data_IF_075563201995
#
_entry.id   IF_075563201995
#
_cell.length_a   1.000
_cell.length_b   1.000
_cell.length_c   1.000
_cell.angle_alpha   90.00
_cell.angle_beta   90.00
_cell.angle_gamma   90.00
#
_symmetry.space_group_name_H-M   'P 1'
#
loop_
_entity.id
_entity.type
_entity.pdbx_description
1 polymer ?
#
# COMPACT_ATOMS: atom_id res chain seq x y z
N UNK A 1 16.49 4.28 15.82
CA UNK A 1 16.47 4.40 14.44
C UNK A 1 17.84 5.21 13.92
N UNK A 2 18.62 4.96 13.43
CA UNK A 2 19.95 5.77 12.76
C UNK A 2 19.73 6.31 11.64
N UNK A 3 18.66 7.34 11.99
CA UNK A 3 18.87 8.06 10.75
C UNK A 3 19.55 8.01 9.57
N UNK A 4 20.14 7.83 8.57
CA UNK A 4 20.52 7.84 7.54
C UNK A 4 20.97 9.28 7.17
N UNK A 5 21.78 10.12 7.19
CA UNK A 5 22.36 11.29 6.43
C UNK A 5 21.99 11.71 5.29
N UNK A 6 22.22 10.25 4.38
CA UNK A 6 22.04 10.36 3.19
C UNK A 6 20.10 10.93 2.41
N UNK A 7 19.62 10.27 3.45
CA UNK A 7 18.26 10.02 3.64
C UNK A 7 17.42 11.45 3.62
N UNK A 8 18.06 12.27 4.54
CA UNK A 8 17.75 13.67 5.48
C UNK A 8 18.05 14.44 4.22
N UNK A 9 19.66 14.23 3.39
CA UNK A 9 20.01 15.44 2.21
C UNK A 9 18.82 14.80 1.17
N UNK A 10 18.41 13.38 0.97
CA UNK A 10 17.46 13.43 -0.62
C UNK A 10 16.15 14.29 -0.06
N UNK A 11 15.49 13.69 1.25
CA UNK A 11 14.17 14.75 1.79
C UNK A 11 14.20 16.59 1.56
N UNK A 12 15.52 16.67 1.95
CA UNK A 12 15.92 18.33 2.31
C UNK A 12 15.76 18.84 0.63
N UNK A 13 16.43 18.27 -0.34
CA UNK A 13 16.62 18.82 -1.83
C UNK A 13 15.35 18.58 -2.16
N UNK A 14 14.98 16.96 -1.95
CA UNK A 14 13.59 16.88 -2.90
C UNK A 14 12.64 17.90 -2.59
N UNK A 15 12.32 18.17 -0.86
CA UNK A 15 11.12 19.33 -0.62
C UNK A 15 11.34 20.71 -1.67
N UNK A 16 12.93 20.91 -1.50
CA UNK A 16 13.37 22.51 -2.18
C UNK A 16 13.06 22.07 -3.64
N UNK A 17 13.72 21.23 -4.40
CA UNK A 17 13.22 20.74 -6.30
C UNK A 17 11.81 21.16 -6.12
N UNK A 18 10.35 20.03 -5.51
CA UNK A 18 9.32 20.70 -5.74
C UNK A 18 8.65 21.85 -5.27
N UNK A 19 9.45 22.57 -4.31
CA UNK A 19 9.13 24.14 -3.84
C UNK A 19 9.30 24.73 -5.08
N UNK A 20 10.95 24.75 -5.94
CA UNK A 20 10.99 25.55 -6.76
C UNK A 20 10.25 25.05 -8.27
N UNK A 21 9.80 23.58 -8.39
CA UNK A 21 8.69 23.72 -9.37
C UNK A 21 7.50 24.59 -9.22
N UNK A 22 7.03 23.91 -8.05
CA UNK A 22 5.53 24.93 -7.63
C UNK A 22 6.03 26.63 -7.90
N UNK A 23 6.67 27.27 -7.78
CA UNK A 23 7.34 28.33 -7.69
C UNK A 23 7.32 28.95 -9.66
N UNK A 24 7.62 27.78 -9.80
CA UNK A 24 8.45 28.50 -11.07
C UNK A 24 6.68 28.11 -12.22
N UNK A 25 5.94 26.77 -11.78
CA UNK A 25 4.81 26.90 -12.24
C UNK A 25 3.81 27.81 -11.43
N UNK A 26 3.79 28.00 -10.56
CA UNK A 26 2.77 29.38 -10.69
C UNK A 26 3.29 30.87 -10.85
N UNK A 27 4.33 31.16 -11.20
CA UNK A 27 5.09 31.77 -12.03
C UNK A 27 5.00 31.85 -13.43
N UNK A 28 4.55 30.69 -14.02
CA UNK A 28 4.29 30.72 -15.38
C UNK A 28 2.65 30.91 -15.60
N UNK A 29 1.84 30.53 -14.91
CA UNK A 29 0.51 30.94 -15.05
C UNK A 29 -0.29 31.75 -14.54
N UNK A 30 0.42 32.45 -13.97
CA UNK A 30 -0.25 33.69 -12.58
C UNK A 30 1.00 34.33 -12.64
N UNK A 31 0.41 35.60 -12.99
CA UNK A 31 1.78 36.74 -13.18
C UNK A 31 1.56 37.53 -11.75
N UNK A 32 0.53 36.57 -10.53
CA UNK A 32 0.62 36.95 -9.59
C UNK A 32 1.50 36.77 -8.53
N UNK A 33 2.31 38.01 -8.57
CA UNK A 33 4.01 37.71 -7.94
C UNK A 33 4.23 37.88 -6.58
N UNK A 34 2.82 38.34 -5.61
CA UNK A 34 2.67 37.71 -4.53
C UNK A 34 3.37 36.85 -3.64
N UNK A 35 2.97 35.54 -4.15
CA UNK A 35 3.68 34.04 -3.61
C UNK A 35 4.84 33.40 -4.00
N UNK A 36 4.97 33.80 -5.40
CA UNK A 36 6.37 33.34 -5.93
C UNK A 36 7.42 34.12 -4.96
N UNK A 37 7.35 34.61 -4.34
CA UNK A 37 8.96 35.33 -3.74
C UNK A 37 8.61 34.08 -2.49
N UNK A 38 7.96 33.88 -1.86
CA UNK A 38 7.59 33.88 -0.57
C UNK A 38 8.07 32.23 -0.86
N UNK A 39 7.63 31.13 -1.86
CA UNK A 39 7.94 30.08 -2.23
C UNK A 39 9.39 29.80 -2.95
N UNK A 40 9.80 30.99 -3.67
CA UNK A 40 11.02 30.92 -3.96
C UNK A 40 12.28 30.99 -2.73
N UNK A 41 11.71 32.09 -2.03
CA UNK A 41 12.67 32.51 -0.29
C UNK A 41 12.75 30.99 0.27
N UNK A 42 11.04 30.25 0.67
CA UNK A 42 11.32 28.82 1.51
C UNK A 42 12.06 27.71 0.44
N UNK A 43 11.75 27.68 -0.50
CA UNK A 43 12.84 27.07 -1.26
C UNK A 43 14.20 26.95 -1.12
N UNK A 44 14.69 27.95 -1.06
CA UNK A 44 16.06 28.59 -0.87
C UNK A 44 16.46 28.38 0.31
N UNK A 45 15.74 28.54 1.27
CA UNK A 45 15.77 28.32 3.10
C UNK A 45 15.67 26.90 3.23
N UNK A 46 14.95 25.95 2.59
CA UNK A 46 14.99 24.50 2.33
C UNK A 46 16.47 24.25 2.26
N UNK A 47 16.71 24.38 1.14
CA UNK A 47 18.64 24.11 0.35
C UNK A 47 19.55 24.91 1.18
N UNK A 48 19.48 25.84 2.20
CA UNK A 48 20.40 26.51 2.83
C UNK A 48 20.71 25.86 3.91
N UNK A 49 19.16 25.60 4.42
CA UNK A 49 19.25 24.65 6.05
C UNK A 49 19.62 22.94 5.64
N UNK A 50 19.52 22.41 4.85
CA UNK A 50 19.64 21.35 4.79
C UNK A 50 21.42 21.33 3.97
N UNK A 51 22.46 22.31 3.78
CA UNK A 51 23.22 22.41 3.58
C UNK A 51 24.38 22.73 4.78
N UNK A 52 24.05 23.49 5.45
CA UNK A 52 24.52 23.98 6.41
C UNK A 52 23.70 23.72 8.31
N UNK A 53 22.40 22.96 8.19
CA UNK A 53 22.56 22.69 9.49
C UNK A 53 20.98 21.51 9.20
N UNK A 54 22.02 20.32 8.87
CA UNK A 54 21.16 18.80 8.88
C UNK A 54 20.32 18.47 9.79
N UNK A 55 20.82 18.64 11.30
CA UNK A 55 20.92 18.31 12.39
C UNK A 55 19.44 19.01 13.02
N UNK A 56 19.17 20.21 12.25
CA UNK A 56 17.83 21.01 12.56
C UNK A 56 16.87 20.38 11.87
N UNK A 57 16.65 19.52 10.39
CA UNK A 57 15.88 18.56 10.11
C UNK A 57 15.20 17.15 10.66
N UNK A 58 16.37 17.08 11.66
CA UNK A 58 15.96 15.44 11.97
C UNK A 58 14.48 15.58 12.61
N UNK A 59 14.00 16.29 13.62
CA UNK A 59 12.88 16.52 14.09
C UNK A 59 11.26 16.57 13.28
N UNK A 60 11.52 17.39 12.36
CA UNK A 60 10.57 17.61 11.13
C UNK A 60 10.57 16.20 10.24
N UNK A 61 11.73 15.92 9.80
CA UNK A 61 11.19 14.76 9.01
C UNK A 61 10.97 13.52 9.74
N UNK A 62 11.37 13.41 11.49
CA UNK A 62 10.74 12.05 12.16
C UNK A 62 9.34 12.24 12.36
N UNK A 63 8.89 13.41 12.49
CA UNK A 63 7.23 13.24 12.25
C UNK A 63 6.52 13.63 10.71
N UNK A 64 6.93 14.08 9.93
CA UNK A 64 6.69 13.51 8.55
C UNK A 64 6.41 12.16 8.07
N UNK A 65 7.97 11.60 8.57
CA UNK A 65 7.95 10.32 8.31
C UNK A 65 7.07 9.47 9.33
N UNK A 66 6.79 9.81 9.93
CA UNK A 66 5.26 9.06 10.79
C UNK A 66 4.08 9.20 10.29
N UNK A 67 3.73 10.37 10.08
CA UNK A 67 2.80 10.61 9.05
C UNK A 67 2.61 9.91 7.62
N UNK A 68 3.71 9.71 7.38
CA UNK A 68 4.08 8.99 5.89
C UNK A 68 3.68 7.51 6.17
N UNK A 69 4.80 7.21 7.44
CA UNK A 69 4.35 5.97 7.59
C UNK A 69 2.62 5.61 7.68
N UNK A 70 2.08 6.29 8.34
CA UNK A 70 0.26 5.70 9.10
C UNK A 70 -0.29 5.95 7.42
N UNK A 71 0.04 6.93 6.56
CA UNK A 71 -0.74 7.15 5.33
C UNK A 71 -0.36 5.70 4.53
N UNK A 72 0.84 5.43 4.48
CA UNK A 72 1.49 4.12 3.91
C UNK A 72 0.54 2.62 4.26
N UNK A 73 0.30 3.04 5.43
CA UNK A 73 -0.42 1.53 6.15
C UNK A 73 -1.67 1.24 5.94
N UNK A 74 -2.51 2.68 5.27
CA UNK A 74 -3.81 2.51 5.13
C UNK A 74 -3.99 2.16 3.65
N UNK A 75 -2.93 2.90 2.75
CA UNK A 75 -2.98 2.43 1.54
C UNK A 75 -2.49 1.02 1.27
N UNK A 76 -1.73 0.63 1.70
CA UNK A 76 -1.22 -0.75 1.72
C UNK A 76 -2.71 -1.88 1.70
N UNK A 77 -3.47 -1.63 3.23
CA UNK A 77 -4.44 -2.06 3.36
C UNK A 77 -5.68 -1.64 2.63
N UNK A 78 -5.69 -0.67 2.31
CA UNK A 78 -6.90 -0.11 1.02
C UNK A 78 -6.78 -0.88 0.09
N UNK A 79 -5.27 -0.91 -0.79
CA UNK A 79 -5.11 -1.70 -2.11
C UNK A 79 -4.90 -3.06 -2.30
N UNK A 80 -4.88 -3.71 -0.79
CA UNK A 80 -5.41 -5.33 -0.81
C UNK A 80 -6.09 -6.10 -0.52
N UNK A 81 -7.02 -4.75 0.10
CA UNK A 81 -8.58 -5.10 0.16
C UNK A 81 -9.64 -4.92 -1.17
N UNK A 82 -8.71 -4.40 -2.03
CA UNK A 82 -9.41 -3.68 -3.10
C UNK A 82 -9.22 -4.90 -4.24
N UNK A 83 -7.82 -5.14 -4.14
CA UNK A 83 -7.42 -6.65 -5.02
C UNK A 83 -8.36 -7.94 -4.40
N UNK A 84 -8.42 -7.86 -3.51
CA UNK A 84 -8.77 -9.51 -2.53
C UNK A 84 -10.20 -9.36 -3.31
N UNK A 85 -11.19 -8.30 -2.94
CA UNK A 85 -12.70 -8.11 -3.23
C UNK A 85 -12.97 -7.89 -4.66
N UNK A 86 -12.22 -7.60 -5.73
CA UNK A 86 -11.97 -7.40 -7.07
C UNK A 86 -12.07 -8.90 -7.60
N UNK A 87 -10.58 -9.61 -7.15
CA UNK A 87 -10.37 -10.48 -7.57
C UNK A 87 -10.79 -12.05 -7.29
N UNK A 88 -10.80 -12.22 -6.24
CA UNK A 88 -11.46 -13.32 -5.33
C UNK A 88 -12.83 -12.94 -4.88
N UNK A 89 -13.40 -12.05 -4.77
CA UNK A 89 -15.25 -11.72 -4.73
C UNK A 89 -15.75 -11.73 -6.41
N UNK A 90 -14.74 -11.35 -7.12
CA UNK A 90 -15.82 -11.66 -8.67
C UNK A 90 -15.74 -13.06 -9.14
N UNK A 91 -14.54 -13.58 -8.35
CA UNK A 91 -14.58 -15.61 -9.06
C UNK A 91 -15.76 -16.35 -7.95
N UNK A 92 -16.03 -15.61 -6.76
CA UNK A 92 -16.74 -16.09 -5.84
C UNK A 92 -18.23 -16.07 -6.54
N UNK A 93 -18.70 -14.36 -7.25
CA UNK A 93 -19.62 -14.69 -7.75
C UNK A 93 -20.19 -15.17 -8.74
N UNK A 94 -19.14 -14.99 -9.87
CA UNK A 94 -18.84 -16.24 -11.16
C UNK A 94 -18.99 -17.42 -10.36
N UNK A 95 -18.81 -18.01 -9.42
CA UNK A 95 -18.65 -19.68 -9.44
C UNK A 95 -20.35 -19.88 -8.72
N UNK A 96 -20.77 -18.99 -8.23
CA UNK A 96 -22.23 -18.93 -7.52
C UNK A 96 -22.68 -18.41 -9.00
N UNK A 97 -22.35 -17.50 -9.97
CA UNK A 97 -23.27 -17.23 -11.02
C UNK A 97 -23.49 -19.11 -11.97
N UNK A 98 -22.17 -19.68 -11.99
CA UNK A 98 -22.36 -20.66 -12.87
C UNK A 98 -22.69 -22.27 -11.96
N UNK A 99 -23.63 -21.80 -10.81
CA UNK A 99 -24.09 -22.40 -10.12
C UNK A 99 -23.45 -23.97 -9.76
N UNK A 100 -21.94 -23.44 -9.95
CA UNK A 100 -21.24 -24.87 -9.33
C UNK A 100 -20.56 -24.93 -7.93
N UNK A 101 -21.71 -25.84 -7.43
CA UNK A 101 -21.22 -26.15 -6.06
C UNK A 101 -20.19 -26.95 -5.71
N UNK A 102 -18.77 -26.32 -5.43
CA UNK A 102 -17.58 -27.14 -5.27
C UNK A 102 -17.68 -28.13 -4.15
N UNK A 103 -18.38 -27.88 -3.12
CA UNK A 103 -18.63 -27.98 -1.85
C UNK A 103 -19.58 -29.18 -1.33
N UNK A 104 -20.32 -29.52 -2.69
CA UNK A 104 -21.88 -29.83 -2.18
C UNK A 104 -22.59 -29.66 -1.01
N UNK A 105 -22.28 -28.23 -0.87
CA UNK A 105 -23.36 -27.62 0.51
C UNK A 105 -25.23 -27.58 0.05
N UNK A 106 -25.69 -27.97 -0.86
CA UNK A 106 -26.60 -27.86 -0.96
C UNK A 106 -26.86 -29.09 -0.23
N UNK A 107 -28.35 -29.12 1.15
CA UNK A 107 -28.60 -30.08 1.57
C UNK A 107 -29.76 -30.34 0.66
N UNK A 108 -29.74 -31.88 0.29
CA UNK A 108 -30.86 -32.31 0.01
C UNK A 108 -31.88 -32.84 0.66
N UNK A 109 -32.77 -32.72 1.02
CA UNK A 109 -33.79 -33.41 2.50
C UNK A 109 -34.37 -34.91 1.37
N UNK A 110 -34.18 -35.44 0.37
CA UNK A 110 -34.40 -36.68 -0.19
C UNK A 110 -33.48 -37.77 0.19
N UNK A 111 -32.20 -37.50 0.34
CA UNK A 111 -31.45 -38.13 0.85
C UNK A 111 -31.22 -38.23 2.21
N UNK A 112 -31.01 -40.09 2.35
CA UNK A 112 -30.82 -41.02 3.02
C UNK A 112 -29.67 -40.69 4.05
N UNK A 113 -28.82 -40.25 4.08
CA UNK A 113 -27.12 -39.64 4.16
C UNK A 113 -26.51 -38.99 3.38
N UNK A 114 -25.89 -38.35 3.87
CA UNK A 114 -24.64 -37.11 3.22
C UNK A 114 -23.48 -37.75 2.92
N UNK A 115 -23.11 -38.88 3.67
CA UNK A 115 -21.77 -39.74 4.11
C UNK A 115 -21.03 -40.30 2.69
N UNK A 116 -20.33 -39.77 2.41
CA UNK A 116 -19.27 -40.52 0.97
C UNK A 116 -18.93 -41.48 1.51
N UNK A 117 -19.28 -42.52 0.90
CA UNK A 117 -18.66 -44.14 0.96
C UNK A 117 -16.93 -43.63 0.65
N UNK A 118 -16.05 -43.88 1.52
CA UNK A 118 -14.83 -44.14 0.74
C UNK A 118 -14.44 -45.38 0.28
N UNK A 119 -13.47 -45.64 -0.77
CA UNK A 119 -13.13 -47.20 -1.38
C UNK A 119 -12.42 -47.35 -0.05
N UNK A 120 -12.75 -48.40 0.66
CA UNK A 120 -11.62 -49.34 1.68
C UNK A 120 -10.79 -49.90 0.61
N UNK A 121 -9.46 -49.05 1.23
CA UNK A 121 -8.22 -49.73 0.17
C UNK A 121 -7.06 -50.08 1.39
N UNK A 122 -6.22 -50.94 1.16
CA UNK A 122 -5.18 -51.50 1.93
C UNK A 122 -4.75 -49.96 2.30
N UNK A 123 -4.06 -50.88 3.94
CA UNK A 123 -3.38 -49.38 4.97
C UNK A 123 -2.39 -49.52 4.39
N UNK A 124 -1.77 -47.96 3.63
CA UNK A 124 -0.71 -48.30 3.24
C UNK A 124 0.19 -46.87 3.82
N UNK A 125 1.46 -47.07 4.48
CA UNK A 125 1.76 -46.24 5.48
C UNK A 125 2.34 -44.80 4.34
N UNK A 126 2.74 -44.72 3.30
CA UNK A 126 2.98 -43.98 2.41
C UNK A 126 2.06 -43.15 1.43
N UNK A 127 0.67 -43.25 1.72
CA UNK A 127 -0.23 -42.91 1.40
C UNK A 127 -1.10 -41.38 2.21
N UNK A 128 -0.33 -41.44 3.65
CA UNK A 128 -0.11 -40.47 4.48
C UNK A 128 0.52 -39.56 4.75
N UNK A 129 1.69 -39.47 3.44
CA UNK A 129 2.19 -38.36 3.00
C UNK A 129 1.99 -37.77 1.64
N UNK A 130 0.59 -38.51 1.18
CA UNK A 130 -0.02 -37.54 0.14
C UNK A 130 -1.07 -37.13 -0.57
N UNK A 131 -1.50 -37.20 1.08
CA UNK A 131 -2.96 -36.68 1.67
C UNK A 131 -3.74 -35.22 1.10
N UNK A 132 -3.06 -34.09 0.98
CA UNK A 132 -2.88 -32.91 0.06
C UNK A 132 -2.66 -32.24 -0.92
#
# INVERSE_FOLDING_TARGET
>A
MKIQTKQLKVFGYGLAVILAFFAWRFWAQEKNLSWVPILGAASLLFACVTTFRLEALIPFYTRWMKVAQFIGSIVTVLILSIIFYFVFGIVGIMLRLLRKDLLDQTMDRRTVSYWHKRPQTEFQKDRYRKQF
#
